data_IF_064024299287
#
_entry.id   IF_064024299287
#
_cell.length_a   1.000
_cell.length_b   1.000
_cell.length_c   1.000
_cell.angle_alpha   90.00
_cell.angle_beta   90.00
_cell.angle_gamma   90.00
#
_symmetry.space_group_name_H-M   'P 1'
#
loop_
_entity.id
_entity.type
_entity.pdbx_description
1 polymer ?
#
# COMPACT_ATOMS: atom_id res chain seq x y z
N UNK A 1 2.30 -11.85 -8.61
CA UNK A 1 1.36 -10.63 -8.02
C UNK A 1 1.23 -9.55 -7.97
N UNK A 2 0.26 -9.18 -8.08
CA UNK A 2 -0.24 -7.58 -8.65
C UNK A 2 -1.25 -7.30 -7.73
N UNK A 3 -1.01 -5.60 -7.55
CA UNK A 3 -1.64 -4.49 -7.15
C UNK A 3 -3.24 -4.43 -7.79
N UNK A 4 -4.06 -3.27 -7.00
CA UNK A 4 -5.73 -3.51 -7.87
C UNK A 4 -5.82 -2.72 -9.23
N UNK A 5 -4.58 -2.37 -9.46
CA UNK A 5 -4.29 -1.33 -10.73
C UNK A 5 -3.94 -2.33 -11.65
N UNK A 6 -2.93 -3.61 -11.13
CA UNK A 6 -2.72 -4.63 -11.70
C UNK A 6 -1.30 -3.97 -12.23
N UNK A 7 -0.71 -3.12 -11.73
CA UNK A 7 1.02 -3.34 -11.45
C UNK A 7 1.28 -3.90 -10.66
N UNK A 8 2.77 -4.60 -11.00
CA UNK A 8 3.21 -5.94 -10.31
C UNK A 8 3.70 -5.49 -8.82
N UNK A 9 3.43 -6.53 -7.90
CA UNK A 9 3.38 -6.13 -6.78
C UNK A 9 5.11 -7.12 -6.04
N UNK A 10 5.73 -6.12 -5.25
CA UNK A 10 6.90 -6.77 -4.61
C UNK A 10 6.79 -6.71 -3.30
N UNK A 11 7.49 -7.50 -2.58
CA UNK A 11 7.96 -7.53 -0.80
C UNK A 11 8.70 -6.30 -1.17
N UNK A 12 8.81 -4.99 -0.13
CA UNK A 12 9.64 -3.94 0.25
C UNK A 12 9.19 -2.70 -0.53
N UNK A 13 8.04 -3.04 -1.04
CA UNK A 13 7.47 -2.11 -2.18
C UNK A 13 6.45 -1.17 -0.48
N UNK A 14 6.75 0.34 -0.90
CA UNK A 14 5.36 0.86 0.16
C UNK A 14 4.64 1.02 -0.56
N UNK A 15 3.22 0.48 -0.26
CA UNK A 15 1.73 0.59 -0.48
C UNK A 15 0.82 1.52 0.63
N UNK A 16 -0.41 1.63 -0.29
CA UNK A 16 -1.57 2.07 0.75
C UNK A 16 -2.52 0.95 0.71
N UNK A 17 -2.58 -0.04 1.91
CA UNK A 17 -3.73 -0.83 2.26
C UNK A 17 -5.26 0.06 2.77
N UNK A 18 -5.90 -0.11 1.83
CA UNK A 18 -7.37 0.64 1.89
C UNK A 18 -7.99 0.36 2.70
N UNK A 19 -7.71 -0.96 2.61
CA UNK A 19 -9.08 -1.92 3.59
C UNK A 19 -8.30 -2.39 5.34
N UNK A 20 -7.30 -1.74 5.16
CA UNK A 20 -6.62 -1.79 6.87
C UNK A 20 -7.72 -1.67 7.63
N UNK A 21 -7.69 -2.54 8.85
CA UNK A 21 -8.43 -1.97 10.15
C UNK A 21 -7.88 -0.71 11.49
N UNK A 22 -8.02 -0.18 11.91
CA UNK A 22 -9.97 0.48 11.96
C UNK A 22 -9.81 1.45 10.33
N UNK A 23 -8.54 1.81 9.86
CA UNK A 23 -8.98 2.73 8.93
C UNK A 23 -7.02 2.47 7.93
N UNK A 24 -7.59 3.20 6.61
CA UNK A 24 -6.31 2.84 5.62
C UNK A 24 -5.40 2.79 6.40
N UNK A 25 -4.10 2.18 6.06
CA UNK A 25 -2.83 2.74 6.08
C UNK A 25 -1.40 2.61 5.40
N UNK A 26 -0.45 3.45 5.41
CA UNK A 26 0.33 3.57 4.22
C UNK A 26 1.93 2.20 5.11
N UNK A 27 2.22 1.57 4.12
CA UNK A 27 3.69 0.77 5.23
C UNK A 27 4.17 -0.13 4.18
N UNK A 28 5.06 -0.78 4.47
CA UNK A 28 5.74 -2.16 3.58
C UNK A 28 4.90 -2.92 3.18
N UNK A 29 4.71 -3.69 2.47
CA UNK A 29 4.14 -5.08 2.36
C UNK A 29 5.96 -6.24 2.10
N UNK A 30 5.13 -7.09 3.35
CA UNK A 30 6.33 -7.88 3.51
C UNK A 30 5.45 -9.76 3.72
N UNK A 31 6.52 -10.46 3.65
CA UNK A 31 6.25 -11.93 3.41
C UNK A 31 4.99 -12.57 1.97
N UNK A 32 5.01 -11.43 1.32
CA UNK A 32 4.01 -11.85 0.68
C UNK A 32 4.60 -12.68 -0.87
N UNK A 33 3.98 -13.77 -0.59
CA UNK A 33 4.59 -14.88 -1.80
C UNK A 33 3.85 -15.29 -3.30
N UNK A 34 4.87 -14.69 -4.03
CA UNK A 34 4.31 -14.48 -5.28
C UNK A 34 3.19 -15.36 -6.09
N UNK A 35 2.48 -14.99 -7.10
CA UNK A 35 1.42 -15.89 -7.81
C UNK A 35 0.22 -15.91 -7.02
N UNK A 36 0.15 -14.85 -6.06
CA UNK A 36 -1.15 -14.82 -5.29
C UNK A 36 -1.69 -13.62 -5.36
N UNK A 37 -2.47 -13.24 -5.68
CA UNK A 37 -3.36 -11.49 -6.08
C UNK A 37 -4.34 -11.54 -5.14
N UNK A 38 -4.61 -11.98 -4.17
CA UNK A 38 -5.51 -11.87 -3.19
C UNK A 38 -4.96 -11.55 -1.62
N UNK A 39 -4.90 -12.00 -0.44
CA UNK A 39 -4.72 -11.66 0.72
C UNK A 39 -3.42 -12.56 0.49
N UNK A 40 -2.37 -11.95 0.84
CA UNK A 40 -0.75 -12.14 0.69
C UNK A 40 -0.03 -11.35 1.43
N UNK A 41 0.78 -11.84 2.22
CA UNK A 41 1.47 -11.49 3.27
C UNK A 41 1.11 -10.05 4.07
N UNK A 42 1.74 -9.45 4.84
CA UNK A 42 0.84 -8.05 5.65
C UNK A 42 1.72 -7.01 5.09
N UNK A 43 1.30 -5.68 6.00
CA UNK A 43 1.57 -4.14 5.50
C UNK A 43 2.53 -3.65 6.82
N UNK A 44 3.32 -3.70 7.04
CA UNK A 44 4.26 -3.19 8.24
C UNK A 44 4.54 -1.74 8.43
N UNK A 45 3.92 -1.61 9.42
CA UNK A 45 3.58 -0.16 9.83
C UNK A 45 4.72 1.14 10.40
N UNK A 46 5.74 -0.24 11.28
CA UNK A 46 6.21 0.37 12.09
C UNK A 46 7.93 -0.21 11.39
N UNK A 47 8.89 0.22 12.54
CA UNK A 47 10.66 -0.33 11.67
C UNK A 47 10.72 -1.26 12.08
N UNK A 48 10.17 -2.32 12.13
CA UNK A 48 10.05 -3.79 12.42
C UNK A 48 9.05 -4.38 12.10
N UNK A 49 8.31 -5.58 11.82
CA UNK A 49 7.28 -6.92 11.63
C UNK A 49 6.76 -6.83 13.17
N UNK A 50 5.67 -6.08 13.17
CA UNK A 50 4.61 -6.64 14.53
C UNK A 50 3.77 -8.08 14.09
N UNK A 51 3.26 -8.54 14.72
CA UNK A 51 2.14 -9.76 14.59
C UNK A 51 0.89 -8.61 14.72
N UNK A 52 0.53 -6.84 15.16
CA UNK A 52 -0.39 -6.51 14.76
C UNK A 52 -0.43 -5.93 13.14
N UNK A 53 0.65 -6.02 12.25
CA UNK A 53 0.39 -6.05 10.99
C UNK A 53 -0.67 -5.75 10.65
N UNK A 54 -1.39 -5.11 9.64
CA UNK A 54 -2.27 -5.72 8.52
C UNK A 54 -2.34 -6.38 7.64
N UNK A 55 -3.25 -7.32 7.87
CA UNK A 55 -3.11 -8.51 5.97
C UNK A 55 -3.18 -7.38 5.17
N UNK A 56 -1.96 -7.69 3.80
CA UNK A 56 -2.07 -6.73 3.03
C UNK A 56 -2.93 -7.94 1.46
N UNK A 57 -4.20 -7.69 1.17
CA UNK A 57 -4.91 -7.91 0.32
C UNK A 57 -4.44 -7.45 -1.36
N UNK A 58 -3.92 -8.10 -2.39
CA UNK A 58 -3.63 -7.51 -3.03
C UNK A 58 -4.43 -6.87 -3.74
N UNK A 59 -5.64 -7.07 -4.26
CA UNK A 59 -6.88 -6.85 -4.64
C UNK A 59 -7.31 -4.94 -4.02
N UNK A 60 -6.88 -4.84 -2.63
CA UNK A 60 -6.93 -3.68 -1.69
C UNK A 60 -5.86 -2.80 -1.65
N UNK A 61 -4.61 -2.88 -2.48
CA UNK A 61 -3.56 -2.52 -2.04
C UNK A 61 -3.12 -1.62 -3.09
N UNK A 62 -2.76 -0.52 -2.94
CA UNK A 62 -1.68 0.75 -4.45
C UNK A 62 -0.33 0.41 -4.47
N UNK A 63 0.30 0.80 -4.54
CA UNK A 63 1.52 1.41 -4.93
C UNK A 63 1.77 2.65 -4.51
N UNK A 64 2.88 2.74 -3.78
CA UNK A 64 2.45 4.01 -3.30
C UNK A 64 2.87 5.18 -4.30
N UNK A 65 3.79 4.98 -5.28
CA UNK A 65 4.15 5.88 -6.80
C UNK A 65 2.45 5.97 -7.61
N UNK A 66 2.01 4.94 -7.41
CA UNK A 66 0.52 5.12 -7.98
C UNK A 66 -0.87 5.84 -7.50
N UNK A 67 -0.46 5.61 -5.87
CA UNK A 67 -1.50 6.80 -5.40
C UNK A 67 -0.46 8.40 -5.51
N UNK A 68 0.03 8.38 -5.55
CA UNK A 68 1.22 10.24 -5.54
C UNK A 68 1.25 10.62 -6.81
N UNK A 69 0.77 9.90 -7.77
CA UNK A 69 0.60 10.37 -9.77
C UNK A 69 -1.12 10.89 -9.16
N UNK A 70 -2.03 9.81 -8.24
CA UNK A 70 -3.20 10.20 -8.50
C UNK A 70 -3.25 11.32 -7.95
N UNK A 71 -3.11 11.90 -6.62
CA UNK A 71 -2.50 12.85 -6.00
C UNK A 71 -2.44 13.98 -6.78
N UNK A 72 -1.31 13.77 -7.48
CA UNK A 72 -0.69 15.09 -8.39
C UNK A 72 -1.08 15.17 -9.44
N UNK A 73 -2.07 14.13 -10.22
CA UNK A 73 -3.09 14.81 -11.29
C UNK A 73 -4.57 15.65 -10.73
N UNK A 74 -4.89 15.13 -9.59
CA UNK A 74 -5.79 16.39 -9.02
C UNK A 74 -5.01 17.45 -8.08
N UNK A 75 -3.99 17.49 -8.22
CA UNK A 75 -3.40 18.73 -7.10
C UNK A 75 -3.15 18.76 -5.79
N UNK A 76 -3.40 17.37 -5.52
CA UNK A 76 -3.31 17.21 -3.56
C UNK A 76 -2.16 16.83 -3.37
N UNK A 77 -1.03 16.90 -4.18
CA UNK A 77 0.24 16.38 -3.73
C UNK A 77 1.35 17.17 -3.32
N UNK A 78 0.66 18.76 -3.25
CA UNK A 78 1.67 19.54 -2.71
C UNK A 78 0.52 20.54 -1.86
N UNK A 79 1.51 21.37 -1.09
CA UNK A 79 0.76 22.51 0.05
C UNK A 79 -0.11 23.44 -0.75
N UNK A 80 -1.23 23.77 -0.50
CA UNK A 80 -1.46 24.90 -1.10
C UNK A 80 -0.96 26.36 -0.83
N UNK A 81 -0.77 27.28 -2.18
CA UNK A 81 -0.02 28.21 -1.94
C UNK A 81 -0.78 29.38 -0.72
N UNK A 82 0.26 29.81 0.21
CA UNK A 82 -0.32 30.61 0.95
C UNK A 82 -0.48 30.07 2.41
N UNK A 83 0.06 28.67 2.64
CA UNK A 83 -0.64 27.94 3.86
C UNK A 83 0.45 27.59 4.55
#
# INVERSE_FOLDING_TARGET
>A
MHYRNGREAKNGDRILNIDAYPAPVIGILRDAVPGNDYCNGYTQIGPEPSQNDPIACMCDCLHIDDVLAILAEKGLDKRPEGM
#
